data_IF_751717300342
#
_entry.id   IF_751717300342
#
_cell.length_a   1.000
_cell.length_b   1.000
_cell.length_c   1.000
_cell.angle_alpha   90.00
_cell.angle_beta   90.00
_cell.angle_gamma   90.00
#
_symmetry.space_group_name_H-M   'P 1'
#
loop_
_entity.id
_entity.type
_entity.pdbx_description
1 polymer ?
#
# COMPACT_ATOMS: atom_id res chain seq x y z
N UNK A 1 -3.58 -13.80 -9.19
CA UNK A 1 -2.98 -12.53 -7.95
C UNK A 1 -3.31 -13.38 -6.89
N UNK A 2 -4.51 -14.08 -6.44
CA UNK A 2 -4.86 -14.83 -5.35
C UNK A 2 -4.54 -16.54 -4.71
N UNK A 3 -3.72 -16.46 -6.14
CA UNK A 3 -3.09 -17.73 -6.11
C UNK A 3 -1.66 -17.66 -6.70
N UNK A 4 -0.60 -17.83 -5.68
CA UNK A 4 0.81 -17.85 -6.20
C UNK A 4 1.52 -19.83 -6.16
N UNK A 5 1.46 -19.61 -7.45
CA UNK A 5 1.64 -21.31 -7.84
C UNK A 5 3.28 -21.73 -7.53
N UNK A 6 3.79 -21.02 -6.29
CA UNK A 6 5.09 -21.12 -6.57
C UNK A 6 5.36 -21.49 -4.97
N UNK A 7 6.43 -22.26 -4.35
CA UNK A 7 6.92 -23.08 -3.73
C UNK A 7 7.09 -21.94 -2.11
N UNK A 8 7.35 -22.42 -1.24
CA UNK A 8 7.20 -21.34 0.21
C UNK A 8 8.66 -21.27 -0.02
N UNK A 9 8.91 -20.03 0.29
CA UNK A 9 10.44 -19.03 0.69
C UNK A 9 10.92 -19.40 -1.00
N UNK A 10 10.88 -18.71 -2.25
CA UNK A 10 10.86 -19.00 -3.63
C UNK A 10 11.66 -17.26 -4.01
N UNK A 11 10.84 -16.66 -2.85
CA UNK A 11 11.82 -15.11 -3.72
C UNK A 11 12.03 -14.13 -2.77
N UNK A 12 13.26 -13.50 -2.48
CA UNK A 12 13.23 -12.43 -1.86
C UNK A 12 13.06 -11.14 -2.29
N UNK A 13 12.30 -10.78 -3.11
CA UNK A 13 11.47 -9.87 -3.22
C UNK A 13 10.40 -10.00 -4.58
N UNK A 14 8.87 -9.27 -3.59
CA UNK A 14 7.65 -9.31 -4.49
C UNK A 14 7.43 -7.62 -4.69
N UNK A 15 7.43 -7.32 -5.74
CA UNK A 15 6.68 -6.30 -6.34
C UNK A 15 5.43 -6.24 -6.95
N UNK A 16 4.48 -5.20 -6.25
CA UNK A 16 3.38 -5.15 -6.84
C UNK A 16 3.05 -3.29 -7.24
N UNK A 17 2.42 -3.33 -8.52
CA UNK A 17 1.50 -1.72 -8.48
C UNK A 17 0.34 -2.07 -9.12
N UNK A 18 -0.04 -1.11 -8.49
CA UNK A 18 -1.83 -1.07 -8.37
C UNK A 18 -2.57 -2.52 -8.66
N UNK A 19 -1.84 -3.80 -8.51
CA UNK A 19 -2.54 -4.79 -8.47
C UNK A 19 -3.54 -5.09 -7.51
N UNK A 20 -3.09 -4.53 -6.40
CA UNK A 20 -4.07 -4.47 -5.06
C UNK A 20 -5.18 -3.74 -5.03
N UNK A 21 -5.23 -2.64 -6.10
CA UNK A 21 -5.72 -1.30 -6.38
C UNK A 21 -7.00 -2.08 -6.84
N UNK A 22 -6.86 -3.03 -7.72
CA UNK A 22 -7.82 -3.90 -8.47
C UNK A 22 -8.67 -4.59 -7.63
N UNK A 23 -8.32 -4.75 -6.60
CA UNK A 23 -9.05 -5.53 -5.47
C UNK A 23 -9.80 -4.67 -5.03
N UNK A 24 -10.17 -3.60 -4.79
CA UNK A 24 -10.92 -2.33 -4.00
C UNK A 24 -11.58 -1.78 -5.20
N UNK A 25 -11.48 -1.65 -6.37
CA UNK A 25 -12.88 -0.91 -7.60
C UNK A 25 -13.92 -1.29 -6.85
N UNK A 26 -14.62 -2.09 -6.53
CA UNK A 26 -16.02 -2.52 -5.98
C UNK A 26 -16.04 -2.44 -4.49
N UNK A 27 -14.90 -2.35 -3.62
CA UNK A 27 -14.95 -2.46 -2.48
C UNK A 27 -15.98 -1.84 -1.18
N UNK A 28 -16.90 -1.25 -1.73
CA UNK A 28 -18.13 -0.34 -1.48
C UNK A 28 -17.55 0.49 -0.24
N UNK A 29 -17.51 0.68 0.86
CA UNK A 29 -17.79 1.48 1.98
C UNK A 29 -15.87 1.44 2.02
N UNK A 30 -14.55 2.61 2.06
CA UNK A 30 -13.31 2.82 2.16
C UNK A 30 -13.38 2.20 3.60
N UNK A 31 -13.84 2.65 4.17
CA UNK A 31 -13.60 2.29 5.97
C UNK A 31 -13.72 0.84 6.06
N UNK A 32 -15.21 0.66 5.71
CA UNK A 32 -15.66 -1.02 5.93
C UNK A 32 -15.70 -1.57 4.58
N UNK A 33 -15.04 -2.26 4.09
CA UNK A 33 -15.06 -3.25 2.38
C UNK A 33 -15.54 -4.23 3.03
N UNK A 34 -15.98 -4.51 1.80
CA UNK A 34 -17.39 -5.89 1.61
C UNK A 34 -16.46 -7.40 2.07
N UNK A 35 -16.72 -7.97 2.37
CA UNK A 35 -16.43 -9.21 2.90
C UNK A 35 -15.30 -9.99 1.83
N UNK A 36 -15.50 -9.77 0.48
CA UNK A 36 -15.25 -10.54 -0.42
C UNK A 36 -13.94 -9.51 -1.12
N UNK A 37 -13.68 -8.22 -0.41
CA UNK A 37 -12.70 -7.40 -0.89
C UNK A 37 -11.79 -7.71 -0.04
N UNK A 38 -12.08 -7.83 1.07
CA UNK A 38 -10.86 -8.24 2.40
C UNK A 38 -10.60 -10.00 2.21
N UNK A 39 -10.93 -10.68 2.11
CA UNK A 39 -10.65 -11.89 1.58
C UNK A 39 -9.61 -11.96 0.64
N UNK A 40 -9.97 -11.46 -0.44
CA UNK A 40 -9.47 -11.25 -1.58
C UNK A 40 -7.93 -10.64 -1.43
N UNK A 41 -8.14 -9.79 -0.40
CA UNK A 41 -6.88 -8.74 -0.54
C UNK A 41 -5.94 -10.04 0.84
N UNK A 42 -6.48 -10.20 1.82
CA UNK A 42 -6.09 -11.17 2.59
C UNK A 42 -5.49 -12.37 1.59
N UNK A 43 -6.10 -13.43 0.95
CA UNK A 43 -5.46 -14.21 -0.15
C UNK A 43 -4.35 -13.49 -0.32
N UNK A 44 -4.67 -12.54 -1.35
CA UNK A 44 -2.93 -12.13 -1.89
C UNK A 44 -1.76 -12.14 -1.34
N UNK A 45 -1.92 -11.38 0.17
CA UNK A 45 -1.08 -11.34 1.00
C UNK A 45 -0.43 -12.34 1.67
N UNK A 46 -1.26 -13.64 2.27
CA UNK A 46 -0.81 -14.60 2.49
C UNK A 46 0.17 -15.43 1.30
N UNK A 47 -0.21 -15.39 -0.02
CA UNK A 47 0.54 -15.83 -1.10
C UNK A 47 1.78 -15.10 -1.33
N UNK A 48 1.89 -13.87 -0.77
CA UNK A 48 3.34 -13.38 -1.04
C UNK A 48 4.02 -13.48 -0.15
N UNK A 49 3.41 -13.23 1.62
CA UNK A 49 3.84 -13.70 2.83
C UNK A 49 4.36 -15.40 2.36
N UNK A 50 3.64 -16.17 2.35
CA UNK A 50 4.50 -17.55 1.90
C UNK A 50 5.56 -17.97 1.30
N UNK A 51 5.38 -17.05 -0.19
CA UNK A 51 6.76 -17.03 -1.34
C UNK A 51 7.72 -16.20 -0.96
N UNK A 52 7.53 -15.45 -0.14
CA UNK A 52 8.96 -14.63 0.74
C UNK A 52 9.70 -15.52 1.47
N UNK A 53 11.21 -15.58 0.99
CA UNK A 53 11.91 -16.18 2.09
C UNK A 53 11.87 -15.16 3.10
N UNK A 54 12.70 -16.01 4.33
CA UNK A 54 13.10 -15.31 5.90
C UNK A 54 14.00 -13.63 5.29
N UNK A 55 13.76 -12.86 5.73
CA UNK A 55 14.22 -11.34 5.70
C UNK A 55 13.67 -10.79 3.98
N UNK A 56 13.00 -11.18 3.15
CA UNK A 56 12.50 -11.12 2.02
C UNK A 56 11.64 -9.84 2.15
N UNK A 57 11.08 -9.00 0.81
CA UNK A 57 10.87 -7.82 0.87
C UNK A 57 9.71 -7.69 0.11
N UNK A 58 8.41 -7.32 0.39
CA UNK A 58 7.12 -7.09 -0.16
C UNK A 58 7.15 -5.66 -0.65
N UNK A 59 7.30 -4.92 -1.80
CA UNK A 59 7.12 -3.92 -2.51
C UNK A 59 5.37 -4.00 -2.74
N UNK A 60 4.70 -2.47 -1.99
CA UNK A 60 3.66 -2.60 -2.78
C UNK A 60 3.28 -0.80 -3.41
N UNK A 61 3.24 -0.82 -4.61
CA UNK A 61 3.15 0.64 -4.87
C UNK A 61 1.55 1.03 -5.19
N UNK A 62 0.92 1.91 -5.08
CA UNK A 62 -0.86 1.66 -4.60
C UNK A 62 -0.99 3.26 -4.99
N UNK A 63 -2.32 3.85 -5.05
CA UNK A 63 -2.96 4.89 -4.80
C UNK A 63 -3.75 4.88 -3.25
N UNK A 64 -3.58 3.57 -3.01
CA UNK A 64 -4.38 3.17 -1.18
C UNK A 64 -3.31 3.72 -0.36
N UNK A 65 -3.75 4.82 0.30
CA UNK A 65 -3.75 5.85 1.60
C UNK A 65 -3.36 5.11 2.83
N UNK A 66 -2.26 5.21 3.65
CA UNK A 66 -2.09 4.18 4.94
C UNK A 66 -3.05 4.05 5.97
N UNK A 67 -4.25 5.27 5.88
CA UNK A 67 -5.53 4.78 6.62
C UNK A 67 -6.25 3.65 6.37
N UNK A 68 -6.09 3.64 4.84
CA UNK A 68 -7.18 2.18 4.41
C UNK A 68 -6.29 1.16 4.03
N UNK A 69 -4.90 0.96 3.86
CA UNK A 69 -4.37 0.25 3.28
C UNK A 69 -3.46 -0.52 4.44
N UNK A 70 -2.72 0.17 5.90
CA UNK A 70 -1.84 -0.76 6.73
C UNK A 70 -2.73 -1.57 7.33
N UNK A 71 -4.38 -1.49 7.72
CA UNK A 71 -4.45 -2.15 8.87
C UNK A 71 -4.54 -3.63 8.45
N UNK A 72 -4.09 -3.73 6.82
CA UNK A 72 -4.05 -5.27 5.84
C UNK A 72 -2.60 -5.84 6.11
N UNK A 73 -1.77 -5.09 5.90
CA UNK A 73 -0.51 -5.21 5.72
C UNK A 73 0.06 -5.49 7.25
N UNK A 74 -1.00 -4.56 8.39
CA UNK A 74 -0.36 -4.78 9.75
C UNK A 74 -1.06 -6.26 10.83
N UNK A 75 -1.83 -6.47 9.56
CA UNK A 75 -2.64 -8.03 10.21
C UNK A 75 -1.89 -8.96 11.00
N UNK A 76 -2.39 -9.38 12.42
CA UNK A 76 -1.24 -10.03 13.12
C UNK A 76 -1.10 -11.37 12.66
N UNK A 77 -1.27 -11.99 11.45
CA UNK A 77 -1.47 -13.14 10.88
C UNK A 77 0.83 -13.21 10.18
N UNK A 78 0.58 -11.62 9.80
CA UNK A 78 1.81 -11.44 9.06
C UNK A 78 3.29 -11.11 10.03
N UNK A 79 4.43 -11.19 9.87
CA UNK A 79 5.57 -11.18 10.74
C UNK A 79 6.23 -10.00 10.07
N UNK A 80 6.09 -9.73 9.45
CA UNK A 80 6.71 -8.61 8.26
C UNK A 80 6.37 -7.34 9.23
N UNK A 81 7.82 -6.30 9.28
CA UNK A 81 7.70 -4.75 9.61
C UNK A 81 6.85 -4.06 8.13
N UNK A 82 6.02 -2.80 8.43
CA UNK A 82 5.73 -1.99 7.45
C UNK A 82 6.25 -0.37 7.10
N UNK A 83 6.91 0.00 6.16
CA UNK A 83 7.40 1.55 6.34
C UNK A 83 6.60 1.81 5.28
N UNK A 84 6.14 3.02 4.99
CA UNK A 84 5.72 3.75 3.55
C UNK A 84 6.58 4.76 3.18
N UNK A 85 6.88 5.30 2.14
CA UNK A 85 6.93 6.83 1.64
C UNK A 85 5.95 6.94 0.13
N UNK A 86 5.99 8.38 0.03
CA UNK A 86 5.13 9.05 -1.16
C UNK A 86 6.29 9.38 -1.98
N UNK A 87 5.95 9.15 -3.64
CA UNK A 87 6.65 9.52 -4.91
C UNK A 87 5.58 10.06 -5.92
N UNK A 88 6.44 11.10 -6.67
CA UNK A 88 5.74 11.68 -7.66
C UNK A 88 5.30 13.24 -7.12
N UNK A 89 5.52 14.17 -7.81
CA UNK A 89 5.33 15.87 -8.00
C UNK A 89 4.04 15.96 -9.04
N UNK A 90 2.68 15.93 -8.46
CA UNK A 90 1.39 16.16 -8.72
C UNK A 90 0.22 14.89 -8.93
N UNK A 91 1.14 13.90 -8.52
CA UNK A 91 -0.01 12.18 -8.19
C UNK A 91 0.71 11.75 -7.16
N UNK A 92 0.84 11.92 -5.67
CA UNK A 92 1.14 10.77 -4.76
C UNK A 92 1.14 9.57 -4.97
N UNK A 93 1.88 8.55 -5.33
CA UNK A 93 1.65 7.38 -5.38
C UNK A 93 2.21 6.90 -4.10
N UNK A 94 1.71 5.70 -2.89
CA UNK A 94 2.14 5.43 -1.86
C UNK A 94 3.15 4.39 -2.06
N UNK A 95 3.99 4.17 -1.91
CA UNK A 95 5.24 3.46 -1.89
C UNK A 95 5.42 2.26 -0.42
N UNK A 96 4.69 1.25 -0.09
CA UNK A 96 5.24 0.37 1.37
C UNK A 96 6.18 -0.71 0.83
N UNK A 97 6.85 -0.67 2.05
CA UNK A 97 8.13 -1.70 1.65
C UNK A 97 7.93 -2.44 2.97
N UNK A 98 7.57 -3.88 2.73
CA UNK A 98 7.41 -4.67 4.27
C UNK A 98 8.42 -5.76 4.18
N UNK A 99 9.31 -5.60 5.37
CA UNK A 99 9.90 -7.12 4.98
C UNK A 99 9.69 -8.10 6.71
N UNK A 100 9.46 -9.43 5.93
CA UNK A 100 9.29 -10.41 6.48
C UNK A 100 10.10 -10.85 7.66
N UNK A 101 9.25 -10.86 8.86
CA UNK A 101 10.68 -11.78 10.00
C UNK A 101 10.98 -10.63 10.85
N UNK A 102 10.43 -9.16 10.88
CA UNK A 102 11.07 -7.75 11.27
C UNK A 102 9.85 -7.10 11.83
N UNK A 103 8.74 -7.73 12.28
CA UNK A 103 7.91 -7.19 12.90
C UNK A 103 7.85 -6.44 14.36
N UNK A 104 7.97 -5.24 14.99
CA UNK A 104 8.06 -5.06 16.08
C UNK A 104 7.11 -5.33 17.09
N UNK A 105 6.93 -5.94 17.95
CA UNK A 105 5.91 -5.75 19.15
C UNK A 105 5.51 -4.30 19.61
N UNK A 106 6.35 -3.63 19.48
CA UNK A 106 5.47 -1.85 19.63
C UNK A 106 5.15 -1.05 18.34
N UNK A 107 4.59 -1.91 17.09
CA UNK A 107 4.18 -1.17 15.80
C UNK A 107 2.80 -0.82 16.16
N UNK A 108 2.38 -0.67 17.17
CA UNK A 108 0.97 -0.18 17.74
C UNK A 108 1.18 1.11 18.04
N UNK A 109 2.42 1.36 18.10
CA UNK A 109 2.91 3.38 18.52
C UNK A 109 2.94 3.56 17.10
N UNK A 110 1.82 4.98 16.83
CA UNK A 110 2.29 5.45 15.07
C UNK A 110 3.28 6.07 15.33
N UNK A 111 4.09 6.09 14.75
CA UNK A 111 5.61 6.74 14.45
C UNK A 111 4.88 8.17 13.64
N UNK A 112 4.33 9.19 14.76
CA UNK A 112 4.49 10.45 14.20
C UNK A 112 5.81 10.73 14.30
N UNK A 113 6.57 10.38 13.07
CA UNK A 113 7.28 11.67 12.36
C UNK A 113 6.49 12.86 12.84
N UNK A 114 6.89 13.84 13.32
CA UNK A 114 6.24 15.20 13.47
C UNK A 114 6.53 15.68 12.08
N UNK A 115 5.75 15.98 11.15
CA UNK A 115 6.26 16.98 10.00
C UNK A 115 5.92 17.90 10.60
N UNK A 116 6.85 18.85 10.19
CA UNK A 116 6.76 20.15 10.21
C UNK A 116 5.57 20.65 9.90
N UNK A 117 4.65 21.37 10.65
CA UNK A 117 3.21 21.87 10.69
C UNK A 117 2.74 21.24 9.20
N UNK A 118 1.41 20.24 9.04
CA UNK A 118 1.33 20.03 8.58
C UNK A 118 0.47 21.32 7.56
N UNK A 119 0.82 21.57 6.66
CA UNK A 119 0.70 23.01 5.66
C UNK A 119 -1.02 21.93 5.22
N UNK A 120 -2.10 22.09 5.38
CA UNK A 120 -3.54 21.85 4.84
C UNK A 120 -3.03 22.17 3.24
N UNK A 121 -2.64 20.99 2.67
CA UNK A 121 -2.04 21.10 0.90
C UNK A 121 -3.28 20.70 0.57
N UNK A 122 -4.19 21.36 0.37
CA UNK A 122 -5.59 20.68 -0.87
C UNK A 122 -5.30 20.56 -2.05
N UNK A 123 -3.75 20.39 -2.66
CA UNK A 123 -3.08 20.16 -3.51
C UNK A 123 -3.43 18.45 -3.77
N UNK A 124 -3.85 17.53 -3.25
CA UNK A 124 -4.23 16.47 -3.39
C UNK A 124 -5.86 16.86 -4.30
N UNK A 125 -6.66 17.53 -3.39
CA UNK A 125 -8.31 17.41 -4.22
C UNK A 125 -8.20 18.95 -5.35
N UNK A 126 -7.25 19.33 -5.70
CA UNK A 126 -6.82 19.77 -6.99
C UNK A 126 -6.33 19.13 -7.67
N UNK A 127 -5.72 18.05 -7.62
CA UNK A 127 -4.61 17.25 -8.59
C UNK A 127 -6.36 16.55 -9.12
N UNK A 128 -6.99 16.00 -8.14
CA UNK A 128 -8.45 15.20 -8.05
C UNK A 128 -8.86 15.53 -9.09
N UNK A 129 -9.38 17.02 -9.19
CA UNK A 129 -9.89 18.07 -10.04
C UNK A 129 -10.20 17.32 -11.38
N UNK A 130 -11.14 17.10 -12.08
CA UNK A 130 -11.53 16.99 -13.25
C UNK A 130 -10.71 17.87 -14.28
N UNK A 131 -10.56 18.86 -13.62
CA UNK A 131 -10.12 20.18 -14.47
C UNK A 131 -8.41 19.85 -14.12
N UNK A 132 -7.85 19.48 -13.56
CA UNK A 132 -6.09 19.00 -13.65
C UNK A 132 -5.27 18.75 -15.02
N UNK A 133 -6.20 18.13 -15.27
CA UNK A 133 -5.39 18.13 -16.89
C UNK A 133 -5.93 18.95 -17.73
N UNK A 134 -6.60 20.31 -17.38
CA UNK A 134 -6.57 21.14 -18.31
C UNK A 134 -5.70 22.42 -18.00
N UNK A 135 -5.53 22.45 -16.59
CA UNK A 135 -4.39 23.42 -15.82
C UNK A 135 -3.16 22.84 -15.79
N UNK A 136 -2.89 21.41 -16.28
CA UNK A 136 -1.13 21.23 -16.38
C UNK A 136 -0.80 21.73 -18.03
N UNK A 137 0.20 22.32 -17.91
CA UNK A 137 0.95 22.49 -18.93
C UNK A 137 1.60 21.87 -20.21
N UNK A 138 1.04 20.72 -20.57
CA UNK A 138 2.33 19.92 -21.18
C UNK A 138 3.18 20.43 -22.16
N UNK A 139 2.84 21.81 -22.49
CA UNK A 139 4.40 22.88 -23.09
C UNK A 139 5.30 22.70 -22.40
N UNK A 140 5.66 22.53 -21.10
CA UNK A 140 6.75 23.08 -20.47
C UNK A 140 7.03 21.89 -19.69
N UNK A 141 7.06 20.60 -19.99
CA UNK A 141 8.07 19.02 -19.78
C UNK A 141 8.90 18.51 -20.98
#
# INVERSE_FOLDING_TARGET
MLDLPFESESFDLVIEKGTMDVLFVDSGDPWNPNPTTVDNVTKMLEGIHKVLKPGGKFVSITFGQPHFRRRFFEAPEFTWSVEWNTFGDGFHYFFYILQKGKRSPESNSHQVTLPAVPSFNMLHEELESEDYIFRTNVDEL
#
